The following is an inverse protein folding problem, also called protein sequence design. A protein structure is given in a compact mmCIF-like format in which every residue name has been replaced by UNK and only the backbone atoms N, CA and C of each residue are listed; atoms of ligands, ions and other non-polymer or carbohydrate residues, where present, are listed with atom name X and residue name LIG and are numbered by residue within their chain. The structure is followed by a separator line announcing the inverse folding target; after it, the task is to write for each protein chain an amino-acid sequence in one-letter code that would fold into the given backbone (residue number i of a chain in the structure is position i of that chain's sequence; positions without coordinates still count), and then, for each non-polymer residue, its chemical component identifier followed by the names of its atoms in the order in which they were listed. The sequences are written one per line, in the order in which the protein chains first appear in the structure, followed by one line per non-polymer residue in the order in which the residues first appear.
data_IF_854770751262
#
_entry.id   IF_854770751262
#
_cell.length_a   1.000
_cell.length_b   1.000
_cell.length_c   1.000
_cell.angle_alpha   90.00
_cell.angle_beta   90.00
_cell.angle_gamma   90.00
#
_symmetry.space_group_name_H-M   'P 1'
#
loop_
_entity.id
_entity.type
_entity.pdbx_description
1 polymer ?
#
# COMPACT_ATOMS: atom_id res chain seq x y z
N UNK A 1 -6.94 -9.19 20.29
CA UNK A 1 -7.78 -9.54 19.09
C UNK A 1 -7.69 -9.30 18.09
N UNK A 2 -8.35 -10.51 17.10
CA UNK A 2 -7.68 -10.44 15.66
C UNK A 2 -8.52 -9.16 15.10
N UNK A 3 -8.05 -8.40 14.22
CA UNK A 3 -8.68 -7.10 13.60
C UNK A 3 -9.04 -8.10 12.59
N UNK A 4 -10.77 -7.57 12.20
CA UNK A 4 -11.35 -7.88 11.02
C UNK A 4 -10.95 -7.11 10.04
N UNK A 5 -10.15 -7.77 8.99
CA UNK A 5 -9.19 -7.29 7.80
C UNK A 5 -10.01 -6.57 7.10
N UNK A 6 -11.34 -7.68 6.79
CA UNK A 6 -12.44 -7.75 5.62
C UNK A 6 -12.78 -6.17 5.45
N UNK A 7 -13.21 -5.23 6.63
CA UNK A 7 -13.57 -4.00 6.36
C UNK A 7 -12.84 -2.80 5.92
N UNK A 8 -11.51 -3.37 6.47
CA UNK A 8 -10.50 -2.13 6.15
C UNK A 8 -10.18 -2.49 4.68
N UNK A 9 -9.71 -3.90 4.43
CA UNK A 9 -8.76 -3.94 2.93
C UNK A 9 -10.09 -3.83 1.80
N UNK A 10 -11.23 -4.04 1.88
CA UNK A 10 -12.69 -3.60 0.63
C UNK A 10 -12.50 -2.08 0.55
N UNK A 11 -12.19 -0.91 1.48
CA UNK A 11 -11.83 0.27 0.83
C UNK A 11 -10.43 0.82 -0.01
N UNK A 12 -9.77 -0.50 -0.03
CA UNK A 12 -8.40 -0.38 -0.70
C UNK A 12 -7.88 -1.25 -1.72
N UNK A 13 -9.11 -2.09 -2.44
CA UNK A 13 -9.56 -2.83 -3.62
C UNK A 13 -9.51 -2.11 -4.81
N UNK A 14 -9.20 -2.28 -5.77
CA UNK A 14 -8.64 -1.23 -6.99
C UNK A 14 -8.04 -0.93 -6.84
N UNK A 15 -7.13 0.08 -5.58
CA UNK A 15 -5.88 0.82 -5.36
C UNK A 15 -4.65 0.10 -5.84
N UNK A 16 -4.11 0.87 -6.57
CA UNK A 16 -2.92 1.07 -7.22
C UNK A 16 -1.44 0.66 -5.80
N UNK A 17 -0.96 -0.31 -5.28
CA UNK A 17 0.33 -0.74 -4.89
C UNK A 17 1.45 -0.77 -5.08
N UNK A 18 2.42 0.30 -4.75
CA UNK A 18 4.57 0.20 -4.57
C UNK A 18 4.61 -0.45 -3.70
N UNK A 19 6.11 -0.95 -3.77
CA UNK A 19 6.77 -2.16 -3.20
C UNK A 19 8.34 -1.73 -3.53
N UNK A 20 9.11 -1.25 -2.60
CA UNK A 20 10.53 -1.23 -2.69
C UNK A 20 11.21 -2.26 -1.69
N UNK A 21 11.92 -3.56 -2.21
CA UNK A 21 12.64 -4.52 -1.33
C UNK A 21 13.73 -4.11 -1.32
N UNK A 22 14.54 -3.77 0.22
CA UNK A 22 15.67 -3.66 0.61
C UNK A 22 16.42 -4.38 1.34
N UNK A 23 17.40 -5.27 1.21
CA UNK A 23 17.72 -6.08 2.02
C UNK A 23 17.32 -7.09 3.06
N UNK A 24 16.23 -7.76 2.71
CA UNK A 24 15.11 -8.23 3.54
C UNK A 24 13.88 -7.33 3.93
N UNK A 25 14.19 -6.27 3.95
CA UNK A 25 12.55 -5.27 4.29
C UNK A 25 12.00 -4.48 2.67
N UNK A 26 10.76 -4.55 3.21
CA UNK A 26 9.86 -4.32 2.52
C UNK A 26 8.89 -2.88 2.76
N UNK A 27 9.02 -1.73 1.62
CA UNK A 27 8.59 -0.63 2.22
C UNK A 27 7.39 -0.47 1.18
N UNK A 28 6.27 -0.26 2.10
CA UNK A 28 5.16 -0.14 1.10
C UNK A 28 4.33 0.85 0.77
N UNK A 29 3.54 1.77 -0.24
CA UNK A 29 3.15 2.68 -0.76
C UNK A 29 1.56 2.13 -1.20
N UNK A 30 -0.04 2.85 -0.33
CA UNK A 30 -0.93 2.55 -1.38
C UNK A 30 -1.31 3.65 -1.89
N UNK A 31 -1.81 3.54 -3.22
CA UNK A 31 -2.26 4.99 -3.80
C UNK A 31 -1.65 5.02 -4.89
N UNK A 32 -1.93 6.30 -5.70
CA UNK A 32 -0.52 6.89 -6.85
C UNK A 32 0.17 8.29 -6.13
N UNK A 33 0.93 7.63 -5.97
CA UNK A 33 1.98 9.01 -5.98
C UNK A 33 2.45 9.42 -7.04
N UNK A 34 1.37 10.85 -7.13
CA UNK A 34 2.22 11.48 -7.98
C UNK A 34 3.41 12.67 -8.18
N UNK A 35 4.12 11.97 -9.20
CA UNK A 35 5.80 12.38 -8.90
C UNK A 35 5.65 13.72 -8.08
N UNK A 36 7.00 14.38 -8.29
CA UNK A 36 7.58 15.54 -8.12
C UNK A 36 7.18 15.85 -9.50
N UNK A 37 6.53 16.81 -9.74
CA UNK A 37 6.10 17.83 -10.17
C UNK A 37 7.85 18.41 -10.26
N UNK A 38 8.46 18.44 -11.42
CA UNK A 38 9.35 19.43 -11.72
C UNK A 38 9.06 20.51 -11.99
#
# INVERSE_FOLDING_TARGET
TLVPWRPVIDRQLGREVIAIVQGGSVSWQLGRQRGIAL
#
